data_IF_753843708649
#
_entry.id   IF_753843708649
#
_cell.length_a   1.000
_cell.length_b   1.000
_cell.length_c   1.000
_cell.angle_alpha   90.00
_cell.angle_beta   90.00
_cell.angle_gamma   90.00
#
_symmetry.space_group_name_H-M   'P 1'
#
loop_
_entity.id
_entity.type
_entity.pdbx_description
1 polymer ?
#
# COMPACT_ATOMS: atom_id res chain seq x y z
N UNK A 1 18.84 1.29 2.80
CA UNK A 1 19.79 0.94 1.83
C UNK A 1 19.92 1.90 0.74
N UNK A 2 18.19 2.20 0.43
CA UNK A 2 18.00 3.16 -0.65
C UNK A 2 18.01 4.70 -0.13
N UNK A 3 17.33 4.57 1.32
CA UNK A 3 17.48 6.08 2.15
C UNK A 3 18.95 6.68 1.80
N UNK A 4 20.08 6.12 2.32
CA UNK A 4 21.41 6.87 2.13
C UNK A 4 21.89 6.90 0.83
N UNK A 5 21.74 6.24 -0.23
CA UNK A 5 21.44 6.35 -1.42
C UNK A 5 21.21 7.88 -2.02
N UNK A 6 20.02 8.15 -1.74
CA UNK A 6 18.92 9.32 -1.87
C UNK A 6 19.30 10.34 -1.42
N UNK A 7 20.01 10.03 0.09
CA UNK A 7 20.41 10.88 0.95
C UNK A 7 21.51 11.57 0.15
N UNK A 8 22.83 11.16 -0.07
CA UNK A 8 23.74 11.51 -0.53
C UNK A 8 23.38 11.90 -2.13
N UNK A 9 22.76 11.63 -2.67
CA UNK A 9 22.50 11.92 -4.29
C UNK A 9 21.55 13.40 -3.90
N UNK A 10 20.71 13.73 -3.38
CA UNK A 10 20.36 15.05 -3.02
C UNK A 10 21.45 15.86 -2.59
N UNK A 11 22.47 15.60 -1.73
CA UNK A 11 23.38 16.30 -1.11
C UNK A 11 24.54 16.68 -2.16
N UNK A 12 24.45 15.83 -3.12
CA UNK A 12 25.38 16.10 -4.35
C UNK A 12 24.95 16.70 -5.07
N UNK A 13 23.69 16.94 -5.82
CA UNK A 13 22.83 17.71 -6.55
C UNK A 13 22.97 16.68 -8.01
N UNK A 14 23.16 15.33 -7.72
CA UNK A 14 23.27 14.61 -8.90
C UNK A 14 21.75 14.20 -9.57
N UNK A 15 20.88 14.41 -8.66
CA UNK A 15 19.19 14.03 -9.45
C UNK A 15 18.97 14.25 -10.65
N UNK A 16 19.45 15.25 -11.32
CA UNK A 16 19.47 15.79 -12.66
C UNK A 16 20.31 14.85 -13.78
N UNK A 17 21.14 14.50 -13.14
CA UNK A 17 22.46 13.45 -14.01
C UNK A 17 21.44 12.33 -13.98
N UNK A 18 21.09 11.69 -13.09
CA UNK A 18 20.35 10.44 -13.04
C UNK A 18 19.51 10.59 -13.91
N UNK A 19 18.80 11.41 -13.28
CA UNK A 19 17.28 11.75 -14.51
C UNK A 19 17.77 11.24 -16.17
N UNK A 20 18.87 12.93 -16.34
CA UNK A 20 19.64 12.76 -17.91
C UNK A 20 20.20 10.78 -18.10
N UNK A 21 20.90 10.48 -17.53
CA UNK A 21 21.42 8.91 -17.44
C UNK A 21 19.75 8.20 -18.15
N UNK A 22 18.78 8.20 -17.35
CA UNK A 22 17.55 7.21 -17.50
C UNK A 22 17.13 8.02 -18.60
N UNK A 23 17.00 8.78 -18.87
CA UNK A 23 16.45 9.59 -20.14
C UNK A 23 17.39 9.46 -21.37
N UNK A 24 18.89 9.07 -21.44
CA UNK A 24 19.68 8.44 -22.50
C UNK A 24 19.55 7.47 -22.66
N UNK A 25 19.13 6.68 -21.45
CA UNK A 25 18.88 5.18 -22.02
C UNK A 25 17.99 5.04 -22.50
N UNK A 26 16.42 5.05 -21.99
CA UNK A 26 15.32 5.36 -22.84
C UNK A 26 14.95 5.92 -24.18
N UNK A 27 15.77 7.29 -24.36
CA UNK A 27 15.99 7.13 -26.14
C UNK A 27 16.61 6.42 -26.53
N UNK A 28 17.68 5.47 -26.41
CA UNK A 28 18.90 5.03 -27.15
C UNK A 28 17.72 3.54 -27.07
N UNK A 29 16.82 2.98 -26.47
CA UNK A 29 15.73 1.85 -26.51
C UNK A 29 15.00 2.54 -27.61
N UNK A 30 14.37 3.38 -28.09
CA UNK A 30 13.39 4.22 -28.56
C UNK A 30 11.91 3.98 -27.75
N UNK A 31 11.84 4.42 -26.51
CA UNK A 31 10.80 4.76 -25.81
C UNK A 31 10.26 6.13 -25.62
N UNK A 32 11.52 7.03 -26.55
CA UNK A 32 10.91 8.32 -26.26
C UNK A 32 10.91 8.52 -27.85
N UNK A 33 9.69 9.21 -28.14
CA UNK A 33 9.82 10.43 -29.43
C UNK A 33 10.64 11.33 -29.36
N UNK A 34 10.93 11.66 -30.47
CA UNK A 34 11.39 13.38 -30.43
C UNK A 34 10.03 14.25 -31.51
N UNK A 35 10.16 15.37 -30.74
CA UNK A 35 9.57 16.59 -31.12
C UNK A 35 8.59 16.51 -30.86
N UNK A 36 7.31 15.89 -29.80
CA UNK A 36 6.54 16.18 -29.04
C UNK A 36 6.36 17.00 -27.98
N UNK A 37 5.72 17.70 -28.03
CA UNK A 37 5.84 18.98 -26.61
C UNK A 37 5.17 17.70 -25.67
N UNK A 38 6.13 17.19 -24.83
CA UNK A 38 6.08 16.58 -23.30
C UNK A 38 4.90 17.61 -22.64
N UNK A 39 3.57 17.21 -22.66
CA UNK A 39 2.98 16.79 -21.63
C UNK A 39 3.32 16.34 -20.20
N UNK A 40 4.74 16.26 -19.98
CA UNK A 40 4.71 14.97 -18.37
C UNK A 40 4.17 16.22 -17.37
N UNK A 41 2.84 16.62 -17.38
CA UNK A 41 2.96 17.22 -16.12
C UNK A 41 3.01 16.28 -15.26
N UNK A 42 4.22 16.57 -14.28
CA UNK A 42 4.81 15.59 -13.14
C UNK A 42 4.00 15.71 -12.50
N UNK A 43 3.17 16.93 -11.90
CA UNK A 43 2.00 16.72 -11.04
C UNK A 43 1.23 14.87 -11.39
N UNK A 44 0.80 14.91 -12.43
CA UNK A 44 -0.13 13.98 -12.95
C UNK A 44 0.72 12.47 -12.53
N UNK A 45 1.48 12.59 -13.21
CA UNK A 45 2.57 11.44 -12.76
C UNK A 45 2.68 11.00 -11.16
N UNK A 46 3.20 11.88 -10.46
CA UNK A 46 3.62 12.11 -9.21
C UNK A 46 2.27 11.37 -8.22
N UNK A 47 0.57 11.71 -8.64
CA UNK A 47 -0.65 11.83 -8.52
C UNK A 47 -0.49 9.90 -8.60
N UNK A 48 -0.22 9.35 -9.92
CA UNK A 48 -0.55 8.30 -10.11
C UNK A 48 0.50 7.22 -9.54
N UNK A 49 1.91 7.92 -9.02
CA UNK A 49 2.50 7.14 -8.53
C UNK A 49 2.40 6.52 -6.66
N UNK A 50 1.84 8.10 -6.33
CA UNK A 50 1.23 7.97 -4.94
C UNK A 50 0.62 6.66 -4.52
N UNK A 51 -0.65 7.31 -6.14
CA UNK A 51 -2.09 5.74 -5.65
C UNK A 51 -1.36 4.32 -5.69
N UNK A 52 -0.55 4.43 -6.51
CA UNK A 52 0.26 3.06 -6.87
C UNK A 52 0.81 2.52 -5.31
N UNK A 53 1.43 3.26 -4.62
CA UNK A 53 2.38 3.25 -3.57
C UNK A 53 1.38 3.11 -2.67
N UNK A 54 0.57 3.49 -2.65
CA UNK A 54 -0.76 3.81 -1.67
C UNK A 54 -1.34 2.41 -1.37
N UNK A 55 -1.54 2.10 -2.67
CA UNK A 55 -2.33 0.70 -2.65
C UNK A 55 -1.84 -0.71 -2.59
N UNK A 56 -0.25 -0.41 -2.84
CA UNK A 56 0.46 -1.81 -2.36
C UNK A 56 0.94 -1.19 -0.90
N UNK A 57 0.72 -0.37 -0.30
CA UNK A 57 0.60 -0.22 1.38
C UNK A 57 -0.36 -0.96 1.94
N UNK A 58 -1.68 -0.58 1.69
CA UNK A 58 -2.73 -1.03 1.96
C UNK A 58 -2.91 -2.99 2.19
N UNK A 59 -2.36 -3.24 0.30
CA UNK A 59 -2.46 -4.24 0.33
C UNK A 59 -1.36 -5.64 1.15
N UNK A 60 -0.36 -4.80 1.17
CA UNK A 60 1.15 -5.53 2.09
C UNK A 60 0.44 -5.15 3.82
N UNK A 61 -0.24 -4.26 4.35
CA UNK A 61 -0.40 -4.16 5.64
C UNK A 61 -1.33 -5.30 5.97
N UNK A 62 -2.43 -5.66 4.97
CA UNK A 62 -3.18 -6.73 4.93
C UNK A 62 -2.44 -8.13 5.45
N UNK A 63 -1.42 -8.02 4.10
CA UNK A 63 -0.93 -9.54 3.85
C UNK A 63 0.17 -9.62 5.14
N UNK A 64 0.65 -8.19 6.04
CA UNK A 64 1.64 -8.92 7.41
C UNK A 64 0.27 -9.04 8.21
N UNK A 65 -0.52 -8.64 8.06
CA UNK A 65 -1.67 -9.12 9.20
C UNK A 65 -2.15 -10.55 8.75
N UNK A 66 -2.50 -10.94 8.09
CA UNK A 66 -2.75 -12.61 7.92
C UNK A 66 -1.47 -13.12 8.34
N UNK A 67 -0.08 -12.59 8.19
CA UNK A 67 1.07 -13.60 7.79
C UNK A 67 1.16 -13.56 9.72
N UNK A 68 1.05 -12.23 10.58
CA UNK A 68 1.23 -12.56 12.07
C UNK A 68 0.04 -13.75 12.40
N UNK A 69 -1.47 -13.75 11.76
CA UNK A 69 -2.55 -14.51 11.91
C UNK A 69 -1.95 -16.08 12.24
N UNK A 70 -1.60 -16.39 10.89
CA UNK A 70 -0.94 -17.43 10.69
C UNK A 70 0.45 -17.98 11.77
N UNK A 71 0.51 -17.25 11.79
CA UNK A 71 1.95 -17.41 13.04
C UNK A 71 1.22 -18.04 14.55
N UNK A 72 0.06 -16.75 14.83
CA UNK A 72 0.04 -16.32 16.18
C UNK A 72 -1.01 -18.05 16.24
N UNK A 73 -1.98 -18.24 15.49
CA UNK A 73 -3.30 -19.29 15.99
C UNK A 73 -3.51 -19.49 14.18
N UNK A 74 -3.01 -20.41 13.41
CA UNK A 74 -2.74 -20.89 12.07
C UNK A 74 -4.03 -21.62 12.16
N UNK A 75 -4.74 -22.69 13.01
CA UNK A 75 -6.13 -22.97 13.28
C UNK A 75 -6.98 -22.56 13.47
N UNK A 76 -6.99 -20.97 14.25
CA UNK A 76 -8.66 -20.21 13.90
C UNK A 76 -7.86 -19.69 12.80
N UNK A 77 -7.18 -19.10 12.13
CA UNK A 77 -7.46 -18.77 10.56
C UNK A 77 -7.91 -19.28 9.57
N UNK A 78 -7.60 -20.68 9.52
CA UNK A 78 -7.87 -21.78 8.67
C UNK A 78 -9.64 -21.76 8.88
N UNK A 79 -9.96 -21.61 10.13
CA UNK A 79 -11.49 -22.03 10.73
C UNK A 79 -12.24 -20.76 10.40
N UNK A 80 -11.99 -19.90 10.20
CA UNK A 80 -12.38 -18.46 9.32
C UNK A 80 -12.97 -18.50 8.26
N UNK A 81 -14.21 -18.31 8.01
CA UNK A 81 -15.09 -18.34 6.77
C UNK A 81 -14.01 -16.65 5.92
N UNK A 82 -13.84 -16.15 6.31
CA UNK A 82 -13.17 -14.73 5.39
C UNK A 82 -11.83 -15.30 4.87
N UNK A 83 -11.33 -16.13 5.15
CA UNK A 83 -10.00 -16.84 4.42
C UNK A 83 -10.11 -17.53 3.42
N UNK A 84 -11.14 -16.82 2.01
CA UNK A 84 -11.57 -17.68 1.00
C UNK A 84 -10.63 -17.61 -0.19
N UNK A 85 -10.59 -18.50 -1.39
CA UNK A 85 -9.57 -18.66 -2.23
C UNK A 85 -9.40 -17.17 -2.76
N UNK A 86 -10.31 -16.60 -3.33
CA UNK A 86 -9.98 -15.06 -4.02
C UNK A 86 -8.78 -13.89 -3.02
N UNK A 87 -9.69 -14.51 -1.27
CA UNK A 87 -8.22 -13.96 -0.34
C UNK A 87 -6.86 -14.47 -0.53
N UNK A 88 -7.25 -15.43 -0.86
CA UNK A 88 -5.13 -16.29 -1.26
C UNK A 88 -4.49 -16.04 -2.28
N UNK A 89 -5.43 -15.74 -3.54
CA UNK A 89 -5.06 -15.40 -4.84
C UNK A 89 -4.66 -14.20 -4.71
N UNK A 90 -5.06 -13.25 -3.94
CA UNK A 90 -5.20 -11.65 -3.77
C UNK A 90 -3.57 -11.24 -2.61
N UNK A 91 -3.38 -12.29 -1.44
CA UNK A 91 -2.89 -11.63 -0.43
C UNK A 91 -1.09 -12.85 -0.49
N UNK A 92 -1.38 -14.20 -0.90
CA UNK A 92 -0.73 -14.63 -1.25
C UNK A 92 1.17 -14.52 -1.47
N UNK A 93 1.03 -13.61 -2.52
CA UNK A 93 2.07 -12.98 -3.19
C UNK A 93 2.43 -11.63 -2.49
N UNK A 94 3.81 -11.17 -2.45
CA UNK A 94 3.90 -9.55 -1.97
C UNK A 94 2.98 -8.79 -3.25
N UNK A 95 2.69 -7.37 -3.03
CA UNK A 95 2.10 -6.21 -3.56
C UNK A 95 2.99 -6.06 -4.71
N UNK A 96 3.21 -5.55 -5.92
CA UNK A 96 4.03 -5.35 -6.74
C UNK A 96 3.41 -4.74 -7.77
N UNK A 97 3.72 -3.10 -8.30
CA UNK A 97 3.32 -2.24 -9.15
C UNK A 97 2.88 -3.02 -10.44
N UNK A 98 3.50 -4.16 -10.75
CA UNK A 98 3.75 -5.03 -12.04
C UNK A 98 2.29 -5.73 -11.92
N UNK A 99 1.56 -6.01 -10.65
CA UNK A 99 0.46 -6.80 -10.37
C UNK A 99 -0.85 -5.99 -10.31
N UNK A 100 -0.89 -4.92 -10.02
CA UNK A 100 -1.62 -4.26 -9.87
C UNK A 100 -2.60 -3.46 -10.96
N UNK A 101 -3.93 -3.18 -10.97
CA UNK A 101 -4.63 -2.80 -11.84
C UNK A 101 -3.68 -1.53 -12.38
N UNK A 102 -3.58 -1.58 -13.88
CA UNK A 102 -3.62 -0.07 -14.60
C UNK A 102 -4.38 0.78 -14.74
N UNK A 103 -4.97 0.52 -14.61
CA UNK A 103 -7.11 1.79 -15.16
C UNK A 103 -7.03 2.17 -13.53
N UNK A 104 -6.98 3.43 -13.36
CA UNK A 104 -7.84 4.46 -12.09
C UNK A 104 -9.03 3.68 -11.89
N UNK A 105 -9.94 3.36 -12.49
CA UNK A 105 -11.09 3.02 -12.33
C UNK A 105 -10.84 1.85 -11.27
N UNK A 106 -9.98 0.69 -12.28
CA UNK A 106 -9.95 -0.92 -11.49
C UNK A 106 -8.72 -0.73 -10.44
N UNK A 107 -8.06 0.34 -10.05
CA UNK A 107 -7.44 0.86 -8.93
C UNK A 107 -8.29 1.01 -7.71
N UNK A 108 -9.28 1.78 -7.92
CA UNK A 108 -10.17 2.77 -6.87
C UNK A 108 -10.89 1.01 -6.81
N UNK A 109 -11.54 -0.03 -7.72
CA UNK A 109 -12.17 -1.34 -7.29
C UNK A 109 -11.59 -2.17 -6.59
N UNK A 110 -10.10 -2.23 -6.95
CA UNK A 110 -8.98 -2.82 -6.01
C UNK A 110 -8.86 -2.55 -4.69
N UNK A 111 -8.53 -0.76 -4.47
CA UNK A 111 -9.00 -0.84 -3.27
C UNK A 111 -9.62 -0.95 -2.55
N UNK A 112 -10.73 -0.81 -2.92
CA UNK A 112 -12.39 -0.58 -2.19
C UNK A 112 -12.29 -2.20 -1.90
N UNK A 113 -11.99 -3.21 -2.42
CA UNK A 113 -11.92 -4.75 -2.54
C UNK A 113 -11.33 -5.01 -1.54
N UNK A 114 -10.12 -4.52 -1.58
CA UNK A 114 -9.12 -4.80 -0.49
C UNK A 114 -9.67 -3.98 1.20
N UNK A 115 -10.21 -2.76 1.44
CA UNK A 115 -10.52 -2.09 2.55
C UNK A 115 -11.76 -3.04 2.38
N UNK A 116 -13.12 -3.68 1.79
CA UNK A 116 -13.67 -4.64 2.21
C UNK A 116 -13.10 -5.83 3.20
N UNK A 117 -12.32 -6.28 2.54
CA UNK A 117 -11.48 -7.46 3.28
C UNK A 117 -10.99 -7.19 4.60
N UNK A 118 -10.46 -6.22 4.55
CA UNK A 118 -9.55 -5.90 5.76
C UNK A 118 -10.67 -5.66 7.05
N UNK A 119 -11.90 -4.59 6.83
CA UNK A 119 -13.21 -4.98 7.44
C UNK A 119 -13.73 -6.18 7.91
N UNK A 120 -13.89 -7.08 7.28
CA UNK A 120 -14.42 -8.33 7.36
C UNK A 120 -13.36 -9.19 8.45
N UNK A 121 -12.14 -9.19 8.18
CA UNK A 121 -11.07 -9.59 8.97
C UNK A 121 -10.77 -9.09 10.39
N UNK A 122 -11.11 -7.69 10.47
CA UNK A 122 -11.55 -6.87 11.99
C UNK A 122 -12.68 -7.70 12.34
N UNK A 123 -13.81 -7.57 11.75
CA UNK A 123 -15.25 -7.87 12.22
C UNK A 123 -15.17 -9.41 12.76
N UNK A 124 -14.14 -10.28 12.23
CA UNK A 124 -14.17 -11.83 12.90
C UNK A 124 -12.77 -11.88 14.03
N UNK A 125 -12.32 -10.79 13.92
CA UNK A 125 -11.30 -10.55 15.26
C UNK A 125 -11.81 -10.09 15.91
N UNK A 126 -12.98 -9.18 15.79
CA UNK A 126 -13.52 -8.31 17.08
C UNK A 126 -15.22 -9.59 17.64
N UNK A 127 -15.00 -10.90 17.27
CA UNK A 127 -16.12 -11.63 17.68
C UNK A 127 -15.25 -12.05 19.30
N UNK A 128 -16.62 -12.08 20.03
CA UNK A 128 -16.37 -12.55 21.21
C UNK A 128 -15.75 -14.24 20.99
N UNK A 129 -15.96 -14.61 20.10
CA UNK A 129 -15.36 -16.35 20.15
C UNK A 129 -13.82 -16.11 19.65
N UNK A 130 -13.65 -15.37 19.06
CA UNK A 130 -12.10 -14.94 18.30
C UNK A 130 -11.26 -14.97 19.79
N UNK A 131 -9.74 -15.66 19.85
CA UNK A 131 -8.70 -15.55 21.06
C UNK A 131 -8.68 -14.29 20.79
N UNK A 132 -8.52 -13.42 22.01
CA UNK A 132 -8.25 -11.73 22.40
C UNK A 132 -7.01 -11.23 22.72
N UNK A 133 -5.97 -12.75 22.23
CA UNK A 133 -4.73 -11.94 22.09
C UNK A 133 -4.08 -11.51 20.56
N UNK A 134 -5.27 -11.84 19.92
CA UNK A 134 -5.11 -12.15 18.43
C UNK A 134 -5.41 -10.66 18.10
N UNK A 135 -6.05 -9.83 18.58
CA UNK A 135 -6.57 -8.28 17.99
C UNK A 135 -5.54 -7.44 18.83
N UNK A 136 -4.73 -7.87 19.82
CA UNK A 136 -3.48 -7.55 20.81
C UNK A 136 -2.14 -7.69 19.82
N UNK A 137 -2.19 -8.61 18.79
CA UNK A 137 -1.06 -8.30 17.62
C UNK A 137 -0.84 -7.02 17.06
N UNK A 138 0.38 -6.82 16.77
CA UNK A 138 0.99 -5.49 16.58
C UNK A 138 0.77 -5.16 14.62
N UNK A 139 0.87 -6.36 14.07
CA UNK A 139 0.10 -6.31 12.52
C UNK A 139 -1.28 -6.21 12.58
N UNK A 140 -1.98 -6.46 13.72
CA UNK A 140 -3.62 -6.31 13.35
C UNK A 140 -3.98 -4.95 14.12
N UNK A 141 -3.28 -4.36 15.27
CA UNK A 141 -3.27 -3.06 15.38
C UNK A 141 -3.05 -1.93 14.59
N UNK A 142 -1.73 -2.26 13.84
CA UNK A 142 -1.75 -1.45 12.53
C UNK A 142 -2.83 -1.40 11.03
N UNK A 143 -3.12 -2.90 11.08
CA UNK A 143 -3.59 -3.13 9.59
C UNK A 143 -5.52 -2.06 10.58
N UNK A 144 -6.09 -2.53 11.90
CA UNK A 144 -6.87 -1.43 12.13
C UNK A 144 -6.60 0.10 12.10
N UNK A 145 -5.33 0.79 11.69
CA UNK A 145 -5.23 2.05 12.21
C UNK A 145 -4.69 2.30 10.99
N UNK A 146 -4.33 1.76 9.92
CA UNK A 146 -4.06 1.79 8.34
C UNK A 146 -5.87 2.03 7.83
N UNK A 147 -6.62 1.11 8.24
CA UNK A 147 -7.96 1.24 7.73
C UNK A 147 -8.83 2.45 8.39
N UNK A 148 -8.80 2.96 9.49
CA UNK A 148 -9.65 3.71 9.48
C UNK A 148 -8.63 4.94 9.34
N UNK A 149 -7.44 5.38 9.12
CA UNK A 149 -7.40 6.11 8.39
C UNK A 149 -7.23 6.28 6.54
N UNK A 150 -6.90 5.05 6.10
CA UNK A 150 -7.00 4.76 4.26
C UNK A 150 -9.06 4.95 4.21
N UNK A 151 -9.60 4.31 4.76
CA UNK A 151 -11.02 3.96 4.34
C UNK A 151 -12.10 4.76 5.02
N UNK A 152 -13.39 4.89 4.46
CA UNK A 152 -14.10 5.15 4.85
C UNK A 152 -15.75 3.82 4.95
N UNK A 153 -16.61 3.79 5.83
CA UNK A 153 -17.05 2.81 6.01
C UNK A 153 -18.31 3.55 5.53
N UNK A 154 -19.13 3.02 4.98
CA UNK A 154 -20.47 4.24 5.17
C UNK A 154 -21.40 2.99 5.04
N UNK A 155 -23.19 3.10 4.59
CA UNK A 155 -23.73 2.43 4.73
C UNK A 155 -24.24 1.77 3.08
N UNK A 156 -23.44 2.09 2.52
CA UNK A 156 -23.19 1.79 0.99
C UNK A 156 -21.94 0.77 0.73
N UNK A 157 -21.29 0.65 1.59
CA UNK A 157 -19.65 0.23 1.28
C UNK A 157 -18.67 0.40 1.65
N UNK A 158 -17.45 0.12 1.46
CA UNK A 158 -16.35 0.85 1.99
C UNK A 158 -16.02 1.15 0.57
N UNK A 159 -15.61 2.60 1.24
CA UNK A 159 -14.97 3.60 0.33
C UNK A 159 -13.48 4.10 0.57
N UNK A 160 -12.99 4.37 -0.69
CA UNK A 160 -11.25 4.89 -0.49
C UNK A 160 -11.20 5.66 -0.39
N UNK A 161 -10.75 6.40 0.83
CA UNK A 161 -10.39 8.04 0.87
C UNK A 161 -9.68 8.88 -0.04
N UNK A 162 -10.59 9.92 -1.01
CA UNK A 162 -9.38 10.42 -1.81
C UNK A 162 -8.92 11.46 -0.83
N UNK A 163 -7.67 12.02 -1.87
CA UNK A 163 -6.32 12.84 -1.90
C UNK A 163 -6.90 13.84 -0.78
N UNK A 164 -8.24 14.76 -1.06
CA UNK A 164 -8.34 15.42 -0.41
C UNK A 164 -9.42 15.34 0.74
N UNK A 165 -9.37 14.52 1.45
CA UNK A 165 -9.91 13.59 2.87
C UNK A 165 -9.19 13.38 3.61
N UNK A 166 -7.96 13.84 3.70
CA UNK A 166 -6.56 13.37 4.52
C UNK A 166 -5.93 14.40 5.47
N UNK A 167 -5.90 14.09 7.08
CA UNK A 167 -4.85 14.94 7.77
C UNK A 167 -3.38 15.08 6.72
N UNK A 168 -2.57 16.41 6.96
CA UNK A 168 -1.66 17.02 6.10
C UNK A 168 -0.27 16.00 6.73
N UNK A 169 0.74 16.13 5.42
CA UNK A 169 1.44 15.06 5.25
C UNK A 169 2.76 14.96 6.48
N UNK A 170 2.36 15.32 7.21
CA UNK A 170 3.42 15.32 8.70
C UNK A 170 3.28 14.08 9.72
N UNK A 171 1.68 13.52 9.28
CA UNK A 171 1.60 12.08 10.17
C UNK A 171 1.82 10.84 9.37
N UNK A 172 2.44 10.78 8.11
CA UNK A 172 2.06 9.27 7.29
C UNK A 172 3.03 8.18 7.94
N UNK A 173 2.55 7.28 8.24
CA UNK A 173 3.16 5.90 8.26
C UNK A 173 3.46 5.38 6.77
N UNK A 174 4.69 6.01 6.14
CA UNK A 174 4.78 5.55 4.83
C UNK A 174 5.43 4.02 4.81
N UNK A 175 5.65 3.25 5.87
CA UNK A 175 5.60 1.45 5.38
C UNK A 175 5.67 1.20 6.60
N UNK A 176 4.50 -0.11 6.76
CA UNK A 176 4.16 -1.08 7.13
C UNK A 176 5.67 -1.30 8.48
N UNK A 177 6.53 -1.13 7.97
CA UNK A 177 7.48 -1.02 9.14
C UNK A 177 8.74 -0.65 9.57
N UNK A 178 7.88 1.29 9.26
CA UNK A 178 8.00 2.17 9.69
C UNK A 178 7.45 2.48 10.87
N UNK A 179 7.92 1.52 12.27
CA UNK A 179 8.14 2.31 13.79
C UNK A 179 9.14 2.63 14.64
N UNK A 180 10.40 1.58 14.15
CA UNK A 180 11.67 2.03 14.21
C UNK A 180 12.62 2.66 14.23
N UNK A 181 12.40 4.11 13.49
CA UNK A 181 13.22 5.16 14.02
C UNK A 181 13.25 6.13 14.83
N UNK A 182 12.57 6.19 15.83
CA UNK A 182 13.04 7.07 16.92
C UNK A 182 13.22 6.36 18.39
N UNK A 183 14.96 5.22 18.43
CA UNK A 183 15.17 5.61 19.94
C UNK A 183 17.00 5.45 19.11
N UNK A 184 17.66 6.36 19.59
CA UNK A 184 18.92 6.66 19.75
C UNK A 184 19.02 7.88 19.15
#
# INVERSE_FOLDING_TARGET
MLSEFRDRLIAHGLEQQILDAILAQCNKRGLLRAGGRARTDSTYVIACIRDLNRLEFVTETMRCALEALAVAAPAWLAGTDAVNADWLARYQQRADSYRLPKGEPERTAFAENVGGDGYELLHTLDDPTAPAHLRDLEAVVLLRTVWAREYQRDARGVRWRGHKQRPPGAARIVSPHDVDARCG
#
